data_IF_778279127824
#
_entry.id   IF_778279127824
#
_cell.length_a   1.000
_cell.length_b   1.000
_cell.length_c   1.000
_cell.angle_alpha   90.00
_cell.angle_beta   90.00
_cell.angle_gamma   90.00
#
_symmetry.space_group_name_H-M   'P 1'
#
loop_
_entity.id
_entity.type
_entity.pdbx_description
1 polymer ?
#
# COMPACT_ATOMS: atom_id res chain seq x y z
N UNK A 1 -15.23 22.76 16.43
CA UNK A 1 -14.95 21.13 16.29
C UNK A 1 -14.95 20.52 14.83
N UNK A 2 -13.26 20.53 14.63
CA UNK A 2 -12.98 19.54 12.97
C UNK A 2 -13.92 18.49 12.60
N UNK A 3 -14.49 18.40 11.91
CA UNK A 3 -15.41 16.95 11.85
C UNK A 3 -14.05 15.76 11.77
N UNK A 4 -14.86 14.28 13.16
CA UNK A 4 -14.23 13.54 12.90
C UNK A 4 -13.23 12.52 11.69
N UNK A 5 -13.64 13.63 10.76
CA UNK A 5 -13.15 12.19 9.54
C UNK A 5 -12.42 13.03 8.62
N UNK A 6 -11.53 14.16 9.41
CA UNK A 6 -10.29 14.89 7.98
C UNK A 6 -9.16 13.94 8.87
N UNK A 7 -8.59 13.34 9.48
CA UNK A 7 -7.30 12.86 10.38
C UNK A 7 -7.28 11.16 9.30
N UNK A 8 -7.76 11.10 8.74
CA UNK A 8 -8.14 9.65 8.20
C UNK A 8 -7.72 9.52 6.46
N UNK A 9 -6.59 9.05 6.19
CA UNK A 9 -6.66 8.39 4.91
C UNK A 9 -7.70 7.61 4.26
N UNK A 10 -8.63 7.82 2.93
CA UNK A 10 -9.29 7.56 2.39
C UNK A 10 -9.08 6.71 1.37
N UNK A 11 -10.16 5.72 0.84
CA UNK A 11 -10.13 4.78 -0.60
C UNK A 11 -9.29 5.66 -1.60
N UNK A 12 -10.07 7.59 -1.88
CA UNK A 12 -9.44 7.77 -2.69
C UNK A 12 -7.76 8.34 -2.74
N UNK A 13 -7.57 8.52 -1.44
CA UNK A 13 -5.72 8.76 -1.27
C UNK A 13 -5.09 7.83 -1.70
N UNK A 14 -5.49 6.75 -0.48
CA UNK A 14 -4.48 5.68 -1.57
C UNK A 14 -4.94 4.97 -2.50
N UNK A 15 -5.73 4.96 -3.09
CA UNK A 15 -6.10 4.76 -4.71
C UNK A 15 -5.29 5.32 -5.45
N UNK A 16 -5.49 6.89 -5.32
CA UNK A 16 -4.29 7.55 -6.21
C UNK A 16 -3.06 7.15 -5.66
N UNK A 17 -2.25 7.39 -4.35
CA UNK A 17 -0.76 7.11 -4.43
C UNK A 17 -0.18 5.35 -4.67
N UNK A 18 -1.45 4.62 -4.69
CA UNK A 18 -1.03 3.10 -5.23
C UNK A 18 -1.11 3.18 -6.72
N UNK A 19 -1.71 3.91 -7.63
CA UNK A 19 -1.82 4.35 -8.88
C UNK A 19 -0.49 5.22 -9.27
N UNK A 20 -0.13 6.01 -8.60
CA UNK A 20 1.09 7.25 -8.67
C UNK A 20 2.59 5.80 -8.69
N UNK A 21 2.33 5.05 -7.29
CA UNK A 21 3.57 3.92 -7.23
C UNK A 21 3.47 3.12 -8.70
N UNK A 22 2.47 2.74 -9.21
CA UNK A 22 2.14 2.21 -10.29
C UNK A 22 2.86 2.58 -11.61
N UNK A 23 2.66 3.69 -11.67
CA UNK A 23 3.23 4.87 -13.06
C UNK A 23 4.86 4.37 -12.98
N UNK A 24 5.60 4.89 -11.61
CA UNK A 24 6.76 5.01 -11.23
C UNK A 24 7.24 3.38 -11.25
N UNK A 25 6.93 2.37 -11.09
CA UNK A 25 7.82 1.12 -11.09
C UNK A 25 6.57 0.28 -11.62
N UNK A 26 6.68 -0.41 -13.33
CA UNK A 26 6.62 -1.07 -13.82
C UNK A 26 6.12 -2.71 -13.34
N UNK A 27 7.53 -2.45 -12.83
CA UNK A 27 7.58 -4.21 -12.05
C UNK A 27 6.54 -4.02 -10.36
N UNK A 28 5.76 -3.51 -10.43
CA UNK A 28 4.68 -3.36 -9.33
C UNK A 28 3.55 -3.10 -9.61
N UNK A 29 2.44 -4.70 -9.38
CA UNK A 29 1.01 -3.51 -9.56
C UNK A 29 0.39 -3.77 -8.22
N UNK A 30 -0.31 -2.68 -8.18
CA UNK A 30 -1.36 -2.56 -6.68
C UNK A 30 -2.62 -2.63 -7.42
N UNK A 31 -3.52 -3.37 -6.74
CA UNK A 31 -4.95 -3.37 -6.88
C UNK A 31 -5.40 -2.02 -6.06
N UNK A 32 -6.63 -1.94 -6.37
CA UNK A 32 -7.19 -0.93 -5.72
C UNK A 32 -8.10 -1.44 -4.08
N UNK A 33 -8.26 -0.36 -3.61
CA UNK A 33 -8.59 -1.13 -1.89
C UNK A 33 -10.17 -1.29 -2.03
N UNK A 34 -11.24 -1.42 -3.18
CA UNK A 34 -12.13 -1.88 -2.93
C UNK A 34 -12.40 -4.16 -3.28
N UNK A 35 -11.14 -4.09 -4.39
CA UNK A 35 -10.75 -5.32 -4.67
C UNK A 35 -11.17 -6.83 -3.74
N UNK A 36 -10.03 -6.44 -2.33
CA UNK A 36 -10.42 -7.53 -1.82
C UNK A 36 -12.04 -8.00 -1.20
N UNK A 37 -13.03 -6.60 -0.62
CA UNK A 37 -14.00 -7.05 -0.22
C UNK A 37 -14.73 -7.27 -1.25
N UNK A 38 -14.75 -7.10 -2.57
CA UNK A 38 -15.48 -7.09 -3.55
C UNK A 38 -15.26 -9.17 -3.56
N UNK A 39 -13.72 -9.42 -3.88
CA UNK A 39 -13.76 -10.86 -3.99
C UNK A 39 -14.18 -11.48 -3.05
N UNK A 40 -13.83 -11.02 -1.34
CA UNK A 40 -14.31 -11.45 -0.68
C UNK A 40 -15.90 -12.03 -0.29
N UNK A 41 -16.74 -10.96 -1.01
CA UNK A 41 -18.21 -11.21 -0.63
C UNK A 41 -18.70 -12.09 -2.05
N UNK A 42 -18.54 -11.48 -3.30
CA UNK A 42 -18.77 -11.98 -4.71
C UNK A 42 -18.14 -13.33 -5.48
N UNK A 43 -16.90 -13.50 -4.67
CA UNK A 43 -15.72 -14.65 -5.35
C UNK A 43 -15.02 -14.39 -6.50
N UNK A 44 -14.09 -15.07 -7.33
CA UNK A 44 -13.48 -14.71 -8.18
C UNK A 44 -13.93 -13.91 -9.59
N UNK A 45 -15.17 -14.56 -9.98
CA UNK A 45 -15.84 -14.45 -11.33
C UNK A 45 -15.94 -12.86 -10.77
N UNK A 46 -16.11 -11.86 -9.95
CA UNK A 46 -16.80 -10.83 -9.52
C UNK A 46 -15.34 -10.04 -9.77
N UNK A 47 -14.34 -10.63 -9.62
CA UNK A 47 -13.20 -10.15 -10.11
C UNK A 47 -11.85 -10.32 -11.12
N UNK A 48 -12.35 -11.12 -12.04
CA UNK A 48 -11.64 -11.71 -12.96
C UNK A 48 -11.40 -10.80 -14.15
N UNK A 49 -11.53 -9.82 -14.13
CA UNK A 49 -12.02 -8.88 -15.10
C UNK A 49 -10.70 -7.75 -14.82
N UNK A 50 -10.55 -7.60 -13.20
CA UNK A 50 -9.71 -6.81 -13.01
C UNK A 50 -8.55 -6.62 -13.60
N UNK A 51 -7.71 -7.82 -13.89
CA UNK A 51 -6.44 -7.89 -14.23
C UNK A 51 -6.72 -8.45 -15.84
N UNK A 52 -7.84 -7.94 -16.66
CA UNK A 52 -7.84 -8.53 -18.11
C UNK A 52 -6.71 -7.88 -19.07
N UNK A 53 -5.88 -6.99 -18.83
CA UNK A 53 -5.39 -6.41 -19.49
C UNK A 53 -4.12 -6.21 -18.80
N UNK A 54 -3.75 -7.05 -18.23
CA UNK A 54 -2.16 -7.05 -17.03
C UNK A 54 -2.12 -8.59 -16.59
N UNK A 55 -0.72 -9.31 -16.66
CA UNK A 55 -0.05 -10.27 -15.80
C UNK A 55 0.07 -10.02 -14.89
N UNK A 56 -0.25 -10.26 -13.88
CA UNK A 56 0.24 -9.79 -12.49
C UNK A 56 1.50 -10.75 -12.12
N UNK A 57 1.62 -11.89 -12.44
CA UNK A 57 2.24 -12.97 -12.33
C UNK A 57 3.61 -12.48 -13.65
N UNK A 58 3.79 -11.85 -13.80
CA UNK A 58 5.04 -10.89 -14.55
C UNK A 58 5.63 -9.77 -13.78
N UNK A 59 4.95 -9.78 -12.61
CA UNK A 59 5.73 -8.10 -11.40
C UNK A 59 6.40 -8.94 -11.03
N UNK A 60 7.56 -8.46 -10.37
CA UNK A 60 7.70 -8.75 -8.82
C UNK A 60 7.20 -8.53 -8.13
N UNK A 61 6.63 -7.65 -7.50
CA UNK A 61 5.61 -7.67 -6.47
C UNK A 61 3.97 -7.05 -6.97
N UNK A 62 3.08 -7.51 -5.92
CA UNK A 62 1.55 -7.45 -6.31
C UNK A 62 1.17 -6.73 -4.97
N UNK A 63 0.34 -5.33 -4.68
CA UNK A 63 0.23 -4.75 -4.07
C UNK A 63 -1.72 -5.21 -3.43
N UNK A 64 -2.28 -5.45 -2.12
CA UNK A 64 -3.24 -5.48 -1.70
C UNK A 64 -3.82 -4.75 -0.58
N UNK A 65 -3.80 -3.08 -0.94
CA UNK A 65 -4.20 -2.45 0.12
C UNK A 65 -5.42 -2.74 0.60
N UNK A 66 -6.08 -3.26 1.66
CA UNK A 66 -7.45 -3.62 2.30
C UNK A 66 -7.31 -2.71 3.68
N UNK A 67 -8.66 -2.44 3.44
CA UNK A 67 -9.52 -1.63 4.81
C UNK A 67 -9.99 -2.93 5.63
N UNK A 68 -9.48 -3.10 6.31
CA UNK A 68 -10.63 -3.81 7.70
C UNK A 68 -11.31 -3.16 8.53
N UNK A 69 -12.32 -3.34 8.29
CA UNK A 69 -13.87 -2.38 8.91
C UNK A 69 -14.02 -3.83 9.85
N UNK A 70 -14.08 -3.00 11.20
CA UNK A 70 -14.88 -3.84 12.58
C UNK A 70 -15.42 -2.43 13.21
N UNK A 71 -17.03 -3.05 13.57
CA UNK A 71 -17.74 -1.84 14.04
C UNK A 71 -17.48 -0.32 13.72
N UNK A 72 -17.11 0.22 14.28
CA UNK A 72 -16.97 1.36 13.96
C UNK A 72 -15.22 2.02 13.71
N UNK A 73 -14.21 1.41 13.55
CA UNK A 73 -13.21 0.79 13.17
C UNK A 73 -12.71 0.73 11.67
N UNK A 74 -12.06 1.76 11.34
CA UNK A 74 -11.44 1.52 9.55
C UNK A 74 -10.18 1.30 10.24
N UNK A 75 -9.46 0.14 9.23
CA UNK A 75 -8.06 -0.05 9.63
C UNK A 75 -7.26 -0.46 8.37
N UNK A 76 -6.46 0.23 7.64
CA UNK A 76 -5.89 0.02 6.35
C UNK A 76 -4.31 -1.01 6.90
N UNK A 77 -4.32 -2.14 6.06
CA UNK A 77 -3.44 -2.86 6.35
C UNK A 77 -3.05 -3.27 4.59
N UNK A 78 -1.52 -3.90 4.58
CA UNK A 78 -1.13 -4.39 3.01
C UNK A 78 -0.56 -5.68 3.14
N UNK A 79 -1.56 -6.57 2.00
CA UNK A 79 -0.66 -7.60 1.72
C UNK A 79 0.41 -7.19 0.74
N UNK A 80 1.26 -7.91 0.52
CA UNK A 80 1.89 -8.15 -0.48
C UNK A 80 2.70 -9.73 -1.12
N UNK A 81 2.13 -9.61 -2.56
CA UNK A 81 2.75 -10.95 -3.19
C UNK A 81 4.14 -10.79 -3.99
N UNK A 82 5.22 -11.21 -3.24
CA UNK A 82 6.76 -11.02 -3.51
C UNK A 82 6.38 -12.29 -4.50
N UNK A 83 6.82 -11.99 -5.95
CA UNK A 83 6.60 -12.92 -6.92
C UNK A 83 7.81 -13.68 -7.09
N UNK A 84 9.14 -13.16 -6.34
CA UNK A 84 10.37 -13.37 -6.95
C UNK A 84 10.90 -13.78 -5.96
N UNK A 85 10.28 -13.94 -4.51
CA UNK A 85 10.34 -14.91 -2.91
C UNK A 85 9.49 -16.13 -2.84
N UNK A 86 8.40 -15.70 -3.22
CA UNK A 86 6.69 -16.85 -3.67
C UNK A 86 6.61 -16.37 -2.06
N UNK A 87 6.38 -15.34 -1.81
CA UNK A 87 5.72 -15.09 0.15
C UNK A 87 4.80 -14.16 -0.17
N UNK A 88 4.31 -14.33 0.24
CA UNK A 88 2.22 -13.75 0.63
C UNK A 88 2.31 -12.94 2.25
N UNK A 89 3.20 -11.34 2.25
CA UNK A 89 3.96 -10.83 3.15
C UNK A 89 2.63 -10.21 3.93
N UNK A 90 2.41 -10.13 5.03
CA UNK A 90 1.27 -9.03 5.92
C UNK A 90 1.79 -8.11 6.60
N UNK A 91 1.49 -7.00 6.24
CA UNK A 91 2.01 -5.72 7.06
C UNK A 91 0.70 -4.92 7.76
N UNK A 92 1.33 -4.58 9.05
CA UNK A 92 -0.23 -4.07 9.45
C UNK A 92 0.80 -3.20 10.99
N UNK A 93 0.51 -2.23 10.76
CA UNK A 93 0.97 -1.08 12.07
C UNK A 93 0.67 -1.08 13.19
N UNK A 94 -0.62 -1.87 13.18
CA UNK A 94 -1.36 -1.91 15.23
C UNK A 94 -0.96 -3.37 15.38
N UNK A 95 -0.43 -4.57 14.66
CA UNK A 95 -0.21 -5.72 14.53
C UNK A 95 -1.27 -6.72 15.12
N UNK A 96 -2.89 -6.55 14.52
CA UNK A 96 -3.88 -7.66 14.53
C UNK A 96 -3.74 -8.74 14.28
N UNK A 97 -4.53 -10.01 14.98
CA UNK A 97 -4.17 -11.25 14.66
C UNK A 97 -5.33 -11.99 13.43
N UNK A 98 -5.00 -10.76 12.80
CA UNK A 98 -6.16 -11.51 10.98
C UNK A 98 -5.49 -12.12 10.01
N UNK A 99 -4.06 -11.62 9.84
CA UNK A 99 -3.01 -11.79 9.20
C UNK A 99 -3.22 -13.17 8.57
N UNK A 100 -3.37 -14.23 8.71
CA UNK A 100 -3.32 -15.81 8.14
C UNK A 100 -4.77 -15.92 7.64
N UNK A 101 -5.64 -15.46 8.00
CA UNK A 101 -7.46 -15.41 7.25
C UNK A 101 -7.18 -14.75 6.01
N UNK A 102 -6.48 -13.25 6.08
CA UNK A 102 -6.51 -12.73 5.09
C UNK A 102 -5.57 -12.87 3.91
N UNK A 103 -4.42 -13.66 4.67
CA UNK A 103 -3.72 -14.02 3.37
C UNK A 103 -3.96 -15.35 2.98
N UNK A 104 -4.84 -16.57 3.43
CA UNK A 104 -5.36 -17.41 2.67
C UNK A 104 -5.77 -16.94 1.57
N UNK A 105 -7.29 -15.94 2.13
CA UNK A 105 -7.96 -15.44 1.16
C UNK A 105 -7.49 -14.67 -0.34
N UNK A 106 -6.13 -13.77 -0.27
CA UNK A 106 -5.44 -13.47 -1.22
C UNK A 106 -4.89 -14.27 -1.74
N UNK A 107 -4.60 -15.48 -1.38
CA UNK A 107 -4.31 -16.34 -2.30
C UNK A 107 -4.96 -17.31 -3.05
N UNK A 108 -6.16 -17.33 -2.48
CA UNK A 108 -7.06 -18.00 -3.00
C UNK A 108 -7.33 -17.41 -4.58
N UNK A 109 -7.40 -16.36 -3.89
CA UNK A 109 -7.40 -15.60 -5.23
C UNK A 109 -6.04 -15.74 -6.52
N UNK A 110 -5.24 -15.64 -6.33
CA UNK A 110 -3.51 -15.85 -7.05
C UNK A 110 -3.80 -17.07 -7.20
N UNK A 111 -4.23 -18.37 -6.70
CA UNK A 111 -4.12 -19.86 -7.14
C UNK A 111 -5.16 -19.24 -8.56
N UNK A 112 -6.74 -18.59 -8.51
CA UNK A 112 -7.58 -18.81 -9.36
C UNK A 112 -7.08 -17.78 -10.37
N UNK A 113 -6.72 -16.73 -10.39
CA UNK A 113 -6.15 -15.76 -11.39
C UNK A 113 -4.87 -16.73 -12.27
N UNK A 114 -4.08 -17.72 -11.59
CA UNK A 114 -2.91 -18.46 -12.18
C UNK A 114 -3.60 -19.05 -13.18
N UNK A 115 -4.57 -20.05 -12.35
CA UNK A 115 -5.12 -20.98 -13.26
C UNK A 115 -6.21 -20.63 -14.70
N UNK A 116 -6.60 -19.09 -14.35
CA UNK A 116 -7.42 -18.44 -15.46
C UNK A 116 -5.79 -17.95 -16.55
N UNK A 117 -4.98 -17.27 -16.11
CA UNK A 117 -3.86 -16.90 -16.77
C UNK A 117 -3.22 -17.92 -17.91
N UNK A 118 -2.43 -18.92 -17.29
CA UNK A 118 -2.02 -19.84 -17.83
C UNK A 118 -2.30 -21.61 -17.86
N UNK A 119 -3.77 -21.46 -18.07
CA UNK A 119 -4.58 -22.92 -17.58
C UNK A 119 -3.95 -23.95 -16.96
N UNK A 120 -2.56 -23.95 -16.03
CA UNK A 120 -2.03 -24.18 -14.89
C UNK A 120 -1.97 -23.97 -13.41
N UNK A 121 -2.07 -25.10 -12.59
CA UNK A 121 -2.59 -24.88 -11.63
C UNK A 121 -0.77 -24.00 -10.63
N UNK A 122 -1.04 -23.09 -9.67
CA UNK A 122 0.10 -22.88 -9.35
C UNK A 122 0.75 -23.56 -8.18
N UNK A 123 2.22 -23.60 -8.32
CA UNK A 123 3.12 -24.38 -7.30
C UNK A 123 2.57 -23.94 -5.61
N UNK A 124 1.45 -24.45 -5.21
CA UNK A 124 1.31 -23.54 -3.93
C UNK A 124 2.34 -23.87 -2.93
N UNK A 125 2.85 -25.05 -2.77
CA UNK A 125 4.09 -25.39 -2.07
C UNK A 125 5.40 -25.04 -2.09
N UNK A 126 5.69 -24.06 -2.87
CA UNK A 126 6.63 -23.02 -3.30
C UNK A 126 6.09 -22.13 -2.02
N UNK A 127 4.67 -21.79 -1.91
CA UNK A 127 4.55 -20.22 -0.98
C UNK A 127 4.50 -20.10 0.17
N UNK A 128 5.41 -19.26 1.11
CA UNK A 128 5.56 -18.71 2.32
C UNK A 128 4.27 -18.02 2.45
N UNK A 129 3.93 -18.06 3.59
CA UNK A 129 2.83 -16.80 4.09
C UNK A 129 3.64 -16.12 5.71
N UNK A 130 3.80 -14.56 5.40
CA UNK A 130 4.91 -14.55 6.43
C UNK A 130 4.38 -12.88 6.88
N UNK A 131 4.32 -12.99 8.48
CA UNK A 131 4.08 -11.47 8.82
C UNK A 131 5.83 -10.40 8.86
N UNK A 132 5.09 -9.48 8.08
CA UNK A 132 6.50 -8.87 7.66
C UNK A 132 6.86 -8.03 8.58
N UNK A 133 8.31 -7.88 8.91
CA UNK A 133 8.64 -6.73 10.26
C UNK A 133 8.16 -5.27 9.46
N UNK A 134 7.71 -4.40 10.29
CA UNK A 134 7.21 -3.09 9.73
C UNK A 134 7.30 -2.23 11.19
N UNK A 135 7.50 -0.63 10.91
CA UNK A 135 7.56 0.39 11.81
C UNK A 135 5.76 0.56 12.72
N UNK A 136 6.06 0.35 14.17
CA UNK A 136 4.50 0.13 14.23
C UNK A 136 3.82 2.09 14.34
N UNK A 137 2.30 1.69 14.73
CA UNK A 137 1.88 3.42 14.79
C UNK A 137 1.38 2.90 16.36
N UNK A 138 1.58 3.81 17.09
CA UNK A 138 0.62 4.58 18.32
C UNK A 138 -0.17 4.82 18.87
N UNK A 139 -1.20 5.54 17.54
CA UNK A 139 -2.66 5.81 17.48
C UNK A 139 -3.26 5.10 16.72
N UNK A 140 -4.76 5.96 16.67
CA UNK A 140 -5.76 5.23 15.43
C UNK A 140 -5.96 5.74 14.11
N UNK A 141 -5.25 6.63 13.78
CA UNK A 141 -5.88 7.55 12.21
C UNK A 141 -4.54 7.51 11.25
N UNK A 142 -3.21 7.28 11.58
CA UNK A 142 -2.06 6.87 10.74
C UNK A 142 -1.61 5.97 9.89
N UNK A 143 -2.83 4.74 10.16
CA UNK A 143 -2.64 3.33 9.47
C UNK A 143 -2.56 3.16 8.05
N UNK A 144 -3.55 4.54 7.07
CA UNK A 144 -3.12 4.77 5.97
C UNK A 144 -1.85 5.55 5.42
N UNK A 145 -0.90 6.56 6.12
CA UNK A 145 -0.22 7.02 6.05
C UNK A 145 1.14 5.56 6.01
N UNK A 146 1.19 4.96 7.09
CA UNK A 146 1.92 3.54 7.27
C UNK A 146 1.66 3.16 6.37
N UNK A 147 0.57 2.51 5.80
CA UNK A 147 -0.24 1.41 4.34
C UNK A 147 0.99 2.43 2.94
N UNK A 148 0.52 3.79 2.40
CA UNK A 148 1.30 4.22 1.61
C UNK A 148 2.53 4.05 1.94
N UNK A 149 3.65 4.44 2.88
CA UNK A 149 5.19 4.87 3.14
C UNK A 149 5.47 2.94 2.78
N UNK A 150 5.18 2.25 3.44
CA UNK A 150 5.31 0.67 3.31
C UNK A 150 5.34 0.35 1.99
N UNK A 151 4.27 0.43 1.23
CA UNK A 151 4.32 0.28 -0.30
C UNK A 151 4.95 0.97 -0.82
N UNK A 152 5.50 2.28 -0.70
CA UNK A 152 6.47 3.11 -1.55
C UNK A 152 8.13 2.37 -1.14
N UNK A 153 8.17 2.32 -0.08
CA UNK A 153 9.36 1.45 0.43
C UNK A 153 10.08 0.03 -0.58
N UNK A 154 8.54 -0.59 -0.13
CA UNK A 154 8.84 -1.27 -0.46
C UNK A 154 8.82 -2.16 -1.94
N UNK A 155 7.66 -1.13 -2.95
CA UNK A 155 7.78 -0.86 -4.32
C UNK A 155 9.84 -0.21 -5.22
N UNK A 156 10.30 0.07 -4.28
CA UNK A 156 12.04 -0.13 -4.21
C UNK A 156 12.66 -0.11 -3.86
N UNK A 157 12.31 -1.61 -2.90
CA UNK A 157 13.35 -2.63 -2.52
C UNK A 157 13.92 -1.91 -1.30
N UNK A 158 13.87 -0.52 -0.83
CA UNK A 158 13.84 -0.39 0.57
C UNK A 158 13.90 -0.53 2.14
N UNK A 159 14.78 -0.83 2.53
CA UNK A 159 14.61 -0.81 4.19
C UNK A 159 13.49 0.04 5.12
N UNK A 160 12.93 0.17 5.61
CA UNK A 160 12.27 0.79 6.51
C UNK A 160 12.84 1.64 7.53
N UNK A 161 13.12 3.01 7.47
CA UNK A 161 13.76 3.84 8.27
C UNK A 161 13.53 4.82 9.00
N UNK A 162 11.61 4.56 9.06
CA UNK A 162 10.78 5.58 9.27
C UNK A 162 10.47 5.38 11.25
N UNK A 163 9.60 6.07 11.45
CA UNK A 163 8.87 5.67 12.59
C UNK A 163 7.71 6.18 13.30
N UNK A 164 6.59 6.45 14.07
CA UNK A 164 5.53 6.88 14.36
C UNK A 164 5.21 8.88 14.24
N UNK A 165 6.52 9.60 14.71
CA UNK A 165 7.02 10.43 14.77
C UNK A 165 7.21 11.57 13.63
N UNK A 166 7.65 10.59 12.19
CA UNK A 166 7.77 10.74 11.16
C UNK A 166 6.36 10.96 10.38
N UNK A 167 5.44 10.54 10.83
CA UNK A 167 4.21 10.53 9.75
C UNK A 167 2.80 11.72 9.76
N UNK A 168 3.63 13.05 10.51
CA UNK A 168 2.94 13.83 9.51
C UNK A 168 4.03 14.43 8.44
N UNK A 169 4.70 14.44 8.69
CA UNK A 169 5.53 14.77 7.85
C UNK A 169 5.66 13.85 6.34
N UNK A 170 5.59 12.17 6.95
CA UNK A 170 4.88 11.12 5.47
C UNK A 170 3.44 12.21 4.92
N UNK A 171 2.35 12.26 6.06
CA UNK A 171 1.30 12.78 5.12
C UNK A 171 1.17 14.01 4.26
N UNK A 172 2.48 15.05 4.56
CA UNK A 172 3.03 16.49 3.69
C UNK A 172 3.34 15.92 2.33
N UNK A 173 3.98 14.72 2.58
CA UNK A 173 5.25 14.18 1.53
C UNK A 173 3.90 13.47 0.32
N UNK A 174 3.05 12.77 1.18
CA UNK A 174 2.36 11.71 -0.11
C UNK A 174 1.48 12.93 -0.26
N UNK A 175 0.95 14.33 0.23
CA UNK A 175 0.28 15.40 -0.33
C UNK A 175 1.08 15.72 -1.52
N UNK A 176 2.55 16.09 -1.06
CA UNK A 176 3.04 16.90 -2.18
C UNK A 176 3.34 15.94 -3.47
N UNK A 177 3.27 14.64 -3.44
CA UNK A 177 4.21 13.84 -4.54
C UNK A 177 2.38 13.60 -4.73
N UNK A 178 1.45 13.39 -4.58
CA UNK A 178 0.01 13.23 -5.28
C UNK A 178 -0.25 14.83 -5.91
N UNK A 179 0.22 15.79 -5.84
CA UNK A 179 -0.43 16.99 -6.13
C UNK A 179 1.04 17.47 -7.58
N UNK A 180 2.12 16.76 -7.15
CA UNK A 180 2.93 17.05 -8.23
C UNK A 180 3.02 15.46 -9.52
N UNK A 181 2.33 14.15 -9.02
CA UNK A 181 2.48 13.53 -9.36
C UNK A 181 4.02 13.01 -9.47
N UNK A 182 5.21 12.95 -8.92
CA UNK A 182 6.19 12.58 -8.73
C UNK A 182 6.20 11.72 -7.61
N UNK A 183 7.22 10.54 -7.66
CA UNK A 183 7.42 10.09 -6.10
C UNK A 183 8.69 10.95 -5.70
N UNK A 184 8.97 11.30 -4.41
CA UNK A 184 10.28 12.16 -4.13
C UNK A 184 10.66 10.95 -3.37
N UNK A 185 12.00 10.81 -3.69
CA UNK A 185 12.85 10.15 -2.59
C UNK A 185 13.50 10.96 -1.76
N UNK A 186 13.50 10.31 -0.32
CA UNK A 186 14.13 11.49 0.37
C UNK A 186 15.42 10.21 1.54
N UNK A 187 16.53 10.74 1.43
CA UNK A 187 17.66 10.02 1.82
C UNK A 187 17.93 10.22 2.90
N UNK A 188 16.97 10.60 3.67
CA UNK A 188 17.31 11.08 5.57
C UNK A 188 16.29 10.16 6.49
N UNK A 189 16.89 10.19 7.67
CA UNK A 189 16.13 10.11 8.78
C UNK A 189 15.54 10.62 10.33
N UNK A 190 14.82 10.28 10.83
CA UNK A 190 14.55 10.90 11.96
C UNK A 190 14.33 12.28 11.97
N UNK A 191 14.90 13.10 12.67
CA UNK A 191 14.82 14.63 12.95
C UNK A 191 15.21 15.36 10.85
N UNK A 192 16.02 14.59 10.51
CA UNK A 192 16.41 15.19 9.22
C UNK A 192 15.27 14.93 8.23
N UNK A 193 15.32 13.98 8.06
CA UNK A 193 13.89 13.49 7.34
C UNK A 193 12.46 14.76 7.67
N UNK A 194 12.04 15.29 8.79
CA UNK A 194 11.27 15.97 9.19
C UNK A 194 11.84 17.51 8.50
N UNK A 195 12.89 17.98 8.84
CA UNK A 195 13.58 19.00 8.23
C UNK A 195 13.71 19.39 6.31
N UNK A 196 14.01 18.08 6.14
CA UNK A 196 13.86 17.87 4.61
C UNK A 196 12.15 17.86 3.74
N UNK A 197 11.58 17.26 4.45
CA UNK A 197 9.85 17.42 4.23
C UNK A 197 9.62 18.50 4.24
N UNK A 198 9.99 19.43 5.00
CA UNK A 198 9.70 21.10 5.22
C UNK A 198 10.29 21.79 4.10
N UNK A 199 11.73 21.55 4.14
CA UNK A 199 12.49 22.19 2.98
C UNK A 199 11.70 22.40 2.09
N UNK A 200 11.37 20.99 1.36
CA UNK A 200 11.05 20.83 -0.07
C UNK A 200 9.55 21.54 -0.44
N UNK A 201 9.04 21.12 0.57
CA UNK A 201 7.01 21.57 0.94
C UNK A 201 7.08 23.09 1.01
N UNK A 202 8.08 24.16 1.30
CA UNK A 202 7.85 25.04 1.08
C UNK A 202 8.57 25.71 0.25
N UNK A 203 9.49 25.16 -0.47
CA UNK A 203 9.88 25.14 -1.76
C UNK A 203 9.30 24.86 -2.91
N UNK A 204 7.91 24.09 -2.93
CA UNK A 204 6.89 23.29 -3.46
C UNK A 204 6.01 24.42 -3.92
N UNK A 205 5.73 24.75 -2.56
CA UNK A 205 4.47 25.98 -2.45
C UNK A 205 5.02 27.78 -2.87
N UNK A 206 6.32 27.55 -2.53
CA UNK A 206 6.62 29.19 -3.07
C UNK A 206 6.80 28.77 -4.78
N UNK A 207 7.53 28.04 -5.15
CA UNK A 207 7.64 27.97 -6.56
C UNK A 207 5.88 27.96 -7.32
N UNK A 208 4.66 27.62 -6.63
CA UNK A 208 3.53 27.49 -7.29
C UNK A 208 2.69 28.47 -6.79
N UNK A 209 2.76 29.28 -5.82
CA UNK A 209 2.07 30.61 -5.13
C UNK A 209 2.98 31.77 -6.15
N UNK A 210 3.89 31.55 -6.84
CA UNK A 210 4.34 32.51 -7.65
C UNK A 210 3.54 32.54 -9.35
N UNK A 211 3.13 31.55 -9.29
CA UNK A 211 2.43 31.26 -10.85
C UNK A 211 1.11 31.50 -10.73
N UNK A 212 0.42 31.68 -9.80
CA UNK A 212 -1.02 32.00 -9.72
C UNK A 212 -1.35 33.42 -9.46
#
# INVERSE_FOLDING_TARGET
MAPHNEWYLNDCVLNSYFTLIKKHNQNVYAFDTYFYERFKISGYDSVQRWTKKVNIFSKKKVFFPINVLRFNFAHWILIVADMEKQELIYYDSLAHNYEFKIQCKIFDYLVAEHRRSWVRDLPIEDWNFVKGFNPMQSNGTDCGVFVCTIAEYLSRDAAFNFSQPNMLSFRKLIALELTSQELIKVDEEGDAFDREITRITKKFLKNNLILS
#
